data_IF_421244438097
#
_entry.id   IF_421244438097
#
_cell.length_a   1.000
_cell.length_b   1.000
_cell.length_c   1.000
_cell.angle_alpha   90.00
_cell.angle_beta   90.00
_cell.angle_gamma   90.00
#
_symmetry.space_group_name_H-M   'P 1'
#
loop_
_entity.id
_entity.type
_entity.pdbx_description
1 polymer ?
#
# COMPACT_ATOMS: atom_id res chain seq x y z
N UNK A 1 -30.15 -12.55 -14.94
CA UNK A 1 -29.77 -12.46 -16.87
C UNK A 1 -28.66 -11.15 -17.10
N UNK A 2 -28.55 -10.08 -16.24
CA UNK A 2 -27.76 -9.18 -16.15
C UNK A 2 -26.37 -9.76 -16.01
N UNK A 3 -25.87 -10.24 -14.74
CA UNK A 3 -24.43 -11.29 -14.81
C UNK A 3 -23.88 -11.21 -15.80
N UNK A 4 -24.36 -12.15 -16.39
CA UNK A 4 -23.57 -13.31 -17.73
C UNK A 4 -23.47 -12.16 -18.90
N UNK A 5 -23.69 -11.06 -18.96
CA UNK A 5 -23.63 -10.42 -20.25
C UNK A 5 -22.80 -9.00 -19.65
N UNK A 6 -22.92 -8.77 -18.38
CA UNK A 6 -21.71 -8.06 -17.36
C UNK A 6 -20.24 -8.33 -17.93
N UNK A 7 -20.21 -9.80 -17.59
CA UNK A 7 -19.19 -10.53 -17.48
C UNK A 7 -18.64 -10.73 -18.48
N UNK A 8 -19.47 -11.41 -20.02
CA UNK A 8 -19.08 -11.30 -21.00
C UNK A 8 -18.42 -9.99 -21.72
N UNK A 9 -19.01 -8.70 -21.46
CA UNK A 9 -18.34 -7.51 -22.01
C UNK A 9 -17.25 -7.52 -20.95
N UNK A 10 -16.99 -7.47 -19.41
CA UNK A 10 -15.87 -7.16 -19.34
C UNK A 10 -14.69 -8.17 -19.67
N UNK A 11 -14.80 -9.54 -19.94
CA UNK A 11 -13.63 -10.29 -20.37
C UNK A 11 -13.72 -9.53 -22.08
N UNK A 12 -14.37 -9.03 -22.57
CA UNK A 12 -14.06 -8.66 -23.89
C UNK A 12 -12.96 -7.33 -23.66
N UNK A 13 -13.51 -6.49 -23.02
CA UNK A 13 -12.87 -5.31 -22.57
C UNK A 13 -11.46 -5.72 -22.04
N UNK A 14 -11.09 -6.48 -21.21
CA UNK A 14 -10.06 -7.13 -20.94
C UNK A 14 -9.24 -7.51 -21.90
N UNK A 15 -9.76 -8.39 -22.84
CA UNK A 15 -9.16 -9.12 -23.56
C UNK A 15 -8.68 -7.38 -24.45
N UNK A 16 -9.44 -6.68 -25.02
CA UNK A 16 -9.05 -5.79 -26.19
C UNK A 16 -7.87 -4.68 -25.71
N UNK A 17 -8.02 -4.64 -24.19
CA UNK A 17 -7.27 -3.80 -23.55
C UNK A 17 -5.81 -4.23 -23.47
N UNK A 18 -5.96 -5.89 -23.69
CA UNK A 18 -4.57 -6.48 -23.45
C UNK A 18 -3.80 -6.22 -24.69
N UNK A 19 -4.74 -6.46 -25.94
CA UNK A 19 -4.35 -6.89 -27.44
C UNK A 19 -3.23 -5.06 -27.11
N UNK A 20 -4.36 -4.12 -27.08
CA UNK A 20 -3.25 -2.67 -27.12
C UNK A 20 -1.86 -2.60 -26.41
N UNK A 21 -1.85 -3.26 -25.06
CA UNK A 21 -0.83 -3.26 -24.46
C UNK A 21 0.90 -4.10 -24.73
N UNK A 22 -0.06 -4.90 -25.17
CA UNK A 22 0.90 -6.12 -25.97
C UNK A 22 1.44 -5.41 -27.27
N UNK A 23 0.69 -4.69 -27.91
CA UNK A 23 1.28 -3.56 -28.94
C UNK A 23 1.89 -2.78 -28.73
N UNK A 24 1.41 -1.68 -27.80
CA UNK A 24 1.99 -0.97 -26.66
C UNK A 24 3.74 -1.54 -26.06
N UNK A 25 3.91 -2.77 -25.63
CA UNK A 25 5.25 -3.32 -25.20
C UNK A 25 5.98 -3.43 -26.44
N UNK A 26 5.92 -4.05 -27.40
CA UNK A 26 6.42 -4.51 -28.67
C UNK A 26 6.71 -3.39 -29.40
N UNK A 27 6.28 -2.11 -29.66
CA UNK A 27 6.26 -0.97 -30.04
C UNK A 27 7.09 -0.01 -29.35
N UNK A 28 7.45 0.05 -28.33
CA UNK A 28 7.87 0.84 -26.95
C UNK A 28 9.44 0.40 -27.01
N UNK A 29 9.84 -0.32 -27.48
CA UNK A 29 11.58 -0.33 -28.31
C UNK A 29 12.11 0.83 -29.81
N UNK A 30 10.96 0.94 -30.18
CA UNK A 30 10.79 1.76 -31.15
C UNK A 30 10.49 3.12 -31.40
N UNK A 31 9.58 3.22 -30.64
CA UNK A 31 8.90 5.21 -30.84
C UNK A 31 8.49 4.89 -28.99
N UNK A 32 9.03 5.42 -28.25
CA UNK A 32 8.48 4.91 -26.31
C UNK A 32 7.32 6.47 -26.45
N UNK A 33 8.01 7.34 -26.78
CA UNK A 33 7.15 8.27 -26.88
C UNK A 33 6.04 8.49 -27.30
N UNK A 34 5.68 8.00 -28.22
CA UNK A 34 4.17 8.14 -29.53
C UNK A 34 3.81 6.68 -28.93
N UNK A 35 4.37 5.82 -28.58
CA UNK A 35 3.55 4.69 -27.90
C UNK A 35 3.03 4.87 -26.40
N UNK A 36 3.59 5.93 -25.63
CA UNK A 36 3.19 6.27 -24.20
C UNK A 36 1.76 7.35 -25.06
N UNK A 37 2.24 8.38 -25.69
CA UNK A 37 0.66 9.14 -25.88
C UNK A 37 -0.58 8.37 -26.40
N UNK A 38 -0.26 7.53 -27.45
CA UNK A 38 -1.61 6.17 -27.43
C UNK A 38 -1.86 5.92 -26.34
N UNK A 39 -1.16 5.15 -25.56
CA UNK A 39 -1.96 4.50 -24.24
C UNK A 39 -2.52 5.34 -23.25
N UNK A 40 -2.16 6.68 -23.04
CA UNK A 40 -3.03 7.46 -22.60
C UNK A 40 -4.51 7.82 -23.11
N UNK A 41 -4.04 7.92 -24.98
CA UNK A 41 -5.45 8.43 -25.58
C UNK A 41 -6.47 6.83 -25.36
N UNK A 42 -6.03 6.20 -25.88
CA UNK A 42 -6.66 4.50 -25.43
C UNK A 42 -7.25 4.44 -23.75
N UNK A 43 -6.37 4.94 -22.83
CA UNK A 43 -6.73 5.31 -21.76
C UNK A 43 -8.38 5.97 -21.62
N UNK A 44 -7.43 7.23 -22.02
CA UNK A 44 -9.11 7.94 -22.20
C UNK A 44 -10.03 7.29 -23.29
N UNK A 45 -10.18 7.32 -24.06
CA UNK A 45 -10.97 6.18 -24.77
C UNK A 45 -11.65 5.14 -24.01
N UNK A 46 -11.25 4.08 -23.08
CA UNK A 46 -11.55 3.33 -22.46
C UNK A 46 -12.33 3.71 -20.98
N UNK A 47 -11.37 4.92 -20.55
CA UNK A 47 -12.32 5.51 -18.92
C UNK A 47 -13.03 6.59 -19.12
N UNK A 48 -13.26 7.40 -20.35
CA UNK A 48 -13.46 8.40 -20.19
C UNK A 48 -13.62 9.49 -19.67
N UNK A 49 -15.36 9.93 -18.99
CA UNK A 49 -14.83 10.89 -17.77
C UNK A 49 -14.42 10.53 -16.46
N UNK A 50 -13.60 9.23 -16.68
CA UNK A 50 -12.85 8.77 -15.13
C UNK A 50 -11.70 9.93 -14.81
N UNK A 51 -11.43 10.47 -15.21
CA UNK A 51 -10.47 11.64 -15.04
C UNK A 51 -10.76 12.93 -15.90
N UNK A 52 -10.35 13.76 -15.69
CA UNK A 52 -10.91 15.14 -16.39
C UNK A 52 -9.02 15.02 -17.56
N UNK A 53 -9.51 15.95 -18.47
CA UNK A 53 -9.20 15.74 -19.81
C UNK A 53 -7.64 16.96 -19.64
N UNK A 54 -8.01 17.53 -18.69
CA UNK A 54 -6.39 18.04 -17.98
C UNK A 54 -5.42 16.85 -17.63
N UNK A 55 -5.91 15.81 -16.87
CA UNK A 55 -5.32 15.22 -16.54
C UNK A 55 -4.16 14.49 -17.48
N UNK A 56 -5.34 13.59 -18.42
CA UNK A 56 -4.69 13.22 -19.88
C UNK A 56 -3.57 13.97 -20.39
N UNK A 57 -3.81 15.49 -20.95
CA UNK A 57 -3.09 16.25 -21.36
C UNK A 57 -1.55 16.24 -20.56
N UNK A 58 -2.00 16.38 -19.29
CA UNK A 58 -0.71 16.79 -18.08
C UNK A 58 0.33 15.11 -18.41
N UNK A 59 -0.75 14.18 -18.44
CA UNK A 59 0.67 13.03 -18.31
C UNK A 59 0.99 12.92 -19.50
N UNK A 60 0.69 13.35 -21.05
CA UNK A 60 0.98 12.84 -22.06
C UNK A 60 2.20 14.07 -22.46
N UNK A 61 2.22 15.47 -21.50
CA UNK A 61 3.43 16.48 -21.56
C UNK A 61 4.23 16.07 -20.49
N UNK A 62 4.00 14.83 -19.59
CA UNK A 62 5.52 14.52 -18.62
C UNK A 62 6.01 13.19 -19.40
N UNK A 63 5.08 12.14 -20.41
CA UNK A 63 5.64 11.05 -20.76
C UNK A 63 6.60 11.45 -21.93
N UNK A 64 6.16 12.63 -22.66
CA UNK A 64 7.02 12.98 -23.96
C UNK A 64 8.19 13.98 -23.53
N UNK A 65 8.43 14.35 -21.89
CA UNK A 65 9.58 15.34 -21.49
C UNK A 65 10.51 14.85 -21.26
N UNK A 66 11.38 14.34 -22.42
CA UNK A 66 12.43 13.29 -21.60
C UNK A 66 13.82 13.67 -20.74
N UNK A 67 13.45 15.08 -20.02
CA UNK A 67 13.96 15.24 -19.05
C UNK A 67 13.31 15.17 -17.66
N UNK A 68 12.08 15.06 -18.13
CA UNK A 68 11.09 14.68 -16.81
C UNK A 68 11.78 13.13 -15.94
N UNK A 69 11.98 13.33 -14.74
CA UNK A 69 12.31 12.09 -13.92
C UNK A 69 11.29 11.20 -14.04
N UNK A 70 9.66 11.51 -14.60
CA UNK A 70 8.97 10.33 -14.32
C UNK A 70 8.87 9.58 -15.74
N UNK A 71 9.35 10.56 -16.79
CA UNK A 71 9.37 9.72 -17.60
C UNK A 71 10.72 8.84 -17.94
N UNK A 72 11.71 9.19 -17.09
CA UNK A 72 13.08 8.37 -16.52
C UNK A 72 12.68 6.89 -15.72
N UNK A 73 11.61 7.44 -14.39
CA UNK A 73 11.23 6.29 -14.27
C UNK A 73 10.54 5.45 -15.06
N UNK A 74 9.22 5.68 -15.59
CA UNK A 74 8.87 4.95 -16.96
C UNK A 74 9.67 3.98 -17.64
N UNK A 75 10.67 4.74 -17.66
CA UNK A 75 11.14 3.83 -18.85
C UNK A 75 11.97 2.39 -18.06
N UNK A 76 12.48 3.33 -17.05
CA UNK A 76 13.46 2.40 -16.10
C UNK A 76 12.56 0.97 -15.80
N UNK A 77 10.87 0.97 -15.24
CA UNK A 77 10.11 0.12 -15.39
C UNK A 77 9.84 -0.64 -16.58
N UNK A 78 9.77 -0.25 -18.01
CA UNK A 78 9.71 -1.20 -18.95
C UNK A 78 10.58 -1.71 -19.40
N UNK A 79 12.19 -0.95 -19.05
CA UNK A 79 13.24 -1.38 -19.67
C UNK A 79 13.38 -2.85 -19.02
N UNK A 80 13.60 -3.04 -17.44
CA UNK A 80 13.65 -4.19 -16.47
C UNK A 80 12.27 -5.07 -16.05
N UNK A 81 11.64 -4.48 -16.62
CA UNK A 81 9.79 -5.54 -16.36
C UNK A 81 10.38 -6.58 -17.56
N UNK A 82 10.11 -7.73 -16.80
CA UNK A 82 9.22 -9.19 -18.02
C UNK A 82 8.40 -8.75 -18.68
N UNK A 83 8.22 -8.88 -20.22
CA UNK A 83 7.20 -8.29 -20.80
C UNK A 83 5.70 -8.73 -20.20
N UNK A 84 5.56 -9.95 -19.77
CA UNK A 84 4.59 -11.08 -19.45
C UNK A 84 4.57 -10.27 -18.03
N UNK A 85 4.91 -9.73 -16.90
CA UNK A 85 4.45 -8.74 -16.10
C UNK A 85 4.18 -7.86 -15.92
N UNK A 86 4.83 -6.75 -16.67
CA UNK A 86 5.12 -5.31 -17.09
C UNK A 86 3.25 -5.55 -17.56
N UNK A 87 2.79 -6.78 -18.74
CA UNK A 87 1.49 -6.90 -19.02
C UNK A 87 0.48 -7.23 -18.44
N UNK A 88 0.86 -7.80 -17.42
CA UNK A 88 -0.10 -8.68 -16.30
C UNK A 88 -0.73 -7.25 -15.09
N UNK A 89 -0.10 -6.45 -14.97
CA UNK A 89 0.34 -5.02 -13.49
C UNK A 89 -0.24 -4.50 -14.36
N UNK A 90 -0.39 -3.93 -16.16
CA UNK A 90 -0.84 -2.86 -16.34
C UNK A 90 -2.40 -3.53 -16.62
N UNK A 91 -2.59 -4.57 -17.31
CA UNK A 91 -4.28 -5.10 -16.99
C UNK A 91 -4.70 -5.24 -15.27
N UNK A 92 -4.23 -5.86 -14.57
CA UNK A 92 -4.30 -5.97 -12.89
C UNK A 92 -4.78 -5.01 -12.35
N UNK A 93 -3.56 -4.03 -11.98
CA UNK A 93 -3.26 -2.43 -11.46
C UNK A 93 -4.30 -1.41 -11.99
N UNK A 94 -3.82 -1.26 -13.29
CA UNK A 94 -4.10 -0.84 -14.23
C UNK A 94 -5.45 -0.55 -14.67
N UNK A 95 -6.15 -1.65 -15.07
CA UNK A 95 -7.61 -1.94 -15.46
C UNK A 95 -8.49 -1.99 -14.59
N UNK A 96 -7.99 -3.84 -13.64
CA UNK A 96 -8.77 -3.76 -12.46
C UNK A 96 -9.09 -3.13 -11.70
N UNK A 97 -7.82 -3.01 -10.82
CA UNK A 97 -7.67 -1.98 -9.64
C UNK A 97 -8.22 -0.81 -9.84
N UNK A 98 -7.48 0.52 -10.11
CA UNK A 98 -7.97 1.65 -11.10
C UNK A 98 -8.72 1.99 -11.54
N UNK A 99 -9.48 1.46 -12.45
CA UNK A 99 -10.21 1.49 -13.10
C UNK A 99 -11.49 1.19 -13.06
N UNK A 100 -11.91 -0.24 -13.31
CA UNK A 100 -13.12 -1.01 -13.38
C UNK A 100 -13.35 -1.25 -11.71
N UNK A 101 -12.47 -1.19 -10.69
CA UNK A 101 -12.64 -1.78 -9.21
C UNK A 101 -13.04 -0.20 -8.44
N UNK A 102 -12.65 1.16 -8.66
CA UNK A 102 -12.56 2.25 -8.49
C UNK A 102 -14.30 2.49 -8.29
N UNK A 103 -14.79 2.11 -9.86
CA UNK A 103 -15.86 2.62 -9.93
C UNK A 103 -16.82 1.51 -9.14
N UNK A 104 -16.18 0.50 -9.13
CA UNK A 104 -17.63 -0.67 -8.38
C UNK A 104 -17.25 -0.35 -6.80
N UNK A 105 -16.32 0.11 -6.36
CA UNK A 105 -16.00 0.53 -5.02
C UNK A 105 -17.06 1.63 -4.46
N UNK A 106 -17.11 2.98 -5.15
CA UNK A 106 -17.72 4.02 -5.03
C UNK A 106 -19.61 3.98 -5.28
N UNK A 107 -19.93 2.82 -6.14
CA UNK A 107 -21.22 2.12 -6.58
C UNK A 107 -21.51 1.86 -4.77
N UNK A 108 -20.85 0.69 -4.46
CA UNK A 108 -20.75 0.15 -3.45
C UNK A 108 -20.74 0.57 -2.32
N UNK A 109 -20.03 1.79 -2.25
CA UNK A 109 -19.99 2.62 -0.98
C UNK A 109 -21.71 3.32 -0.98
N UNK A 110 -21.93 3.86 -2.20
CA UNK A 110 -23.79 4.33 -1.89
C UNK A 110 -24.59 3.26 -1.97
N UNK A 111 -23.98 1.96 -2.28
CA UNK A 111 -25.28 1.11 -1.91
C UNK A 111 -25.28 0.38 -0.44
N UNK A 112 -24.04 0.26 -0.09
CA UNK A 112 -23.92 -0.24 1.33
C UNK A 112 -23.81 0.64 2.34
N UNK A 113 -23.58 1.85 2.49
CA UNK A 113 -23.75 2.92 3.27
C UNK A 113 -22.17 2.53 4.15
N UNK A 114 -21.58 2.12 3.63
CA UNK A 114 -20.20 1.81 4.34
C UNK A 114 -18.77 1.89 3.55
N UNK A 115 -17.67 2.31 4.52
CA UNK A 115 -16.41 2.54 3.10
C UNK A 115 -16.08 0.89 3.03
N UNK A 116 -15.71 0.98 1.23
CA UNK A 116 -15.39 -0.18 0.73
C UNK A 116 -13.90 0.39 0.43
N UNK A 117 -12.91 -0.58 0.41
CA UNK A 117 -11.46 -0.87 0.25
C UNK A 117 -10.56 -0.39 -1.25
N UNK A 118 -10.40 0.26 -1.36
CA UNK A 118 -9.27 -0.28 -2.52
C UNK A 118 -8.37 -1.19 -2.56
N UNK A 119 -7.87 -1.48 -1.21
CA UNK A 119 -6.87 -2.80 -1.08
C UNK A 119 -7.39 -3.59 0.27
N UNK A 120 -6.94 -4.56 0.45
CA UNK A 120 -6.95 -5.62 1.60
C UNK A 120 -5.46 -5.96 1.87
N UNK A 121 -5.01 -5.70 2.71
CA UNK A 121 -4.00 -6.23 3.36
C UNK A 121 -3.98 -7.65 4.31
N UNK A 122 -3.82 -8.24 4.09
CA UNK A 122 -3.55 -10.04 5.31
C UNK A 122 -2.26 -10.11 4.90
N UNK A 123 -2.58 -11.12 6.52
CA UNK A 123 -1.26 -12.01 6.79
C UNK A 123 -1.54 -13.35 7.07
N UNK A 124 -0.47 -14.09 5.67
CA UNK A 124 -0.87 -15.51 5.44
C UNK A 124 -0.71 -16.34 7.00
N UNK A 125 0.69 -15.98 7.40
CA UNK A 125 0.65 -16.41 8.68
C UNK A 125 1.14 -15.57 9.47
N UNK A 126 1.46 -15.79 10.63
CA UNK A 126 2.12 -14.84 11.99
C UNK A 126 3.78 -15.48 12.05
N UNK A 127 3.85 -16.74 11.48
CA UNK A 127 5.43 -17.32 11.18
C UNK A 127 6.49 -16.28 10.49
N UNK A 128 7.36 -16.19 11.18
CA UNK A 128 8.57 -15.30 10.88
C UNK A 128 10.08 -16.04 11.23
N UNK A 129 11.18 -15.70 10.57
CA UNK A 129 12.12 -16.28 10.62
C UNK A 129 13.56 -15.76 10.69
N UNK A 130 12.80 -13.89 11.21
CA UNK A 130 13.29 -13.01 11.62
C UNK A 130 12.98 -12.32 13.07
N UNK A 131 13.88 -11.66 13.96
CA UNK A 131 13.44 -11.24 15.28
C UNK A 131 14.01 -9.37 14.76
N UNK A 132 12.92 -8.84 14.28
CA UNK A 132 13.58 -7.44 14.52
C UNK A 132 13.33 -6.71 15.23
N UNK A 133 13.98 -5.50 16.01
CA UNK A 133 13.90 -5.09 17.01
C UNK A 133 12.29 -3.64 16.49
N UNK A 134 11.54 -3.70 17.60
CA UNK A 134 10.32 -2.86 17.27
C UNK A 134 9.35 -3.44 16.11
N UNK A 135 9.19 -4.67 16.04
CA UNK A 135 8.52 -5.26 15.06
C UNK A 135 7.15 -5.39 15.12
N UNK A 136 6.19 -4.50 14.32
CA UNK A 136 4.97 -4.09 14.95
C UNK A 136 4.16 -5.48 15.13
N UNK A 137 4.42 -6.57 14.26
CA UNK A 137 3.93 -8.34 14.46
C UNK A 137 4.67 -8.98 15.07
N UNK A 138 4.90 -8.50 16.03
CA UNK A 138 5.82 -9.54 17.52
C UNK A 138 4.78 -10.43 18.14
N UNK A 139 3.96 -9.20 18.73
CA UNK A 139 2.84 -10.06 19.82
C UNK A 139 1.64 -10.93 19.09
N UNK A 140 1.50 -10.84 18.14
CA UNK A 140 0.80 -12.17 17.18
C UNK A 140 1.21 -13.20 17.88
N UNK A 141 2.28 -13.69 17.94
CA UNK A 141 3.04 -14.89 18.23
C UNK A 141 3.22 -15.59 17.06
N UNK A 142 3.68 -16.45 16.39
CA UNK A 142 4.20 -16.95 15.39
C UNK A 142 3.83 -18.81 15.27
N UNK A 143 2.50 -18.70 15.62
CA UNK A 143 1.95 -19.76 15.09
C UNK A 143 0.66 -19.85 14.20
N UNK A 144 -0.04 -18.96 14.39
CA UNK A 144 -1.66 -18.74 13.31
C UNK A 144 -1.03 -18.71 12.16
N UNK A 145 -2.11 -18.95 11.57
CA UNK A 145 -2.36 -19.12 9.50
C UNK A 145 -3.60 -19.13 9.59
N UNK A 146 -4.38 -18.39 8.49
CA UNK A 146 -4.89 -18.10 7.57
C UNK A 146 -5.14 -19.33 6.72
N UNK A 147 -6.11 -20.39 6.71
CA UNK A 147 -5.77 -21.19 5.47
C UNK A 147 -6.03 -20.61 3.98
N UNK A 148 -5.83 -21.84 3.23
CA UNK A 148 -6.18 -21.41 2.05
C UNK A 148 -7.64 -20.71 1.33
N UNK A 149 -8.40 -21.73 1.96
CA UNK A 149 -10.22 -21.49 1.92
C UNK A 149 -10.12 -19.83 2.41
N UNK A 150 -9.59 -19.51 3.50
CA UNK A 150 -9.74 -18.06 4.16
C UNK A 150 -9.17 -16.58 3.04
N UNK A 151 -7.82 -16.90 2.66
CA UNK A 151 -7.19 -16.18 1.73
C UNK A 151 -8.00 -16.52 0.62
N UNK A 152 -8.63 -17.51 -0.36
CA UNK A 152 -9.35 -17.33 -1.36
C UNK A 152 -10.82 -17.05 -0.97
N UNK A 153 -11.40 -16.94 0.12
CA UNK A 153 -12.69 -16.30 0.79
C UNK A 153 -12.02 -14.42 0.91
N UNK A 154 -11.47 -14.33 1.13
CA UNK A 154 -10.69 -12.55 1.25
C UNK A 154 -10.87 -12.22 -0.34
N UNK A 155 -10.21 -13.09 -1.00
CA UNK A 155 -9.99 -12.23 -2.68
C UNK A 155 -11.04 -12.34 -2.92
N UNK A 156 -11.88 -13.60 -3.21
CA UNK A 156 -13.51 -13.54 -3.66
C UNK A 156 -14.30 -13.10 -3.38
N UNK A 157 -14.53 -12.95 -2.37
CA UNK A 157 -15.51 -11.53 -1.85
C UNK A 157 -15.20 -10.28 -1.92
N UNK A 158 -13.47 -9.63 -1.96
CA UNK A 158 -12.86 -8.75 -1.89
C UNK A 158 -13.54 -7.97 -3.65
N UNK A 159 -13.28 -8.87 -4.32
CA UNK A 159 -13.32 -8.67 -6.15
C UNK A 159 -14.87 -8.54 -6.10
N UNK A 160 -15.79 -9.03 -5.15
CA UNK A 160 -17.41 -8.78 -5.59
C UNK A 160 -17.50 -7.20 -5.19
N UNK A 161 -16.59 -6.66 -4.32
CA UNK A 161 -16.72 -5.23 -3.93
C UNK A 161 -15.58 -4.32 -4.81
N UNK A 162 -15.07 -4.75 -5.82
CA UNK A 162 -14.63 -4.29 -6.79
C UNK A 162 -13.03 -3.70 -6.19
N UNK A 163 -12.48 -4.34 -4.87
CA UNK A 163 -10.66 -4.91 -4.49
C UNK A 163 -9.79 -5.65 -5.70
N UNK A 164 -9.04 -5.26 -6.29
CA UNK A 164 -8.35 -5.54 -7.29
C UNK A 164 -6.83 -5.65 -6.93
N UNK A 165 -6.34 -5.09 -5.25
CA UNK A 165 -5.09 -5.12 -4.87
C UNK A 165 -5.30 -5.76 -3.64
N UNK A 166 -4.04 -6.82 -3.40
CA UNK A 166 -4.37 -7.49 -2.24
C UNK A 166 -2.80 -6.90 -1.67
N UNK A 167 -2.55 -6.91 -0.60
CA UNK A 167 -1.23 -6.61 0.10
C UNK A 167 -1.10 -7.68 1.09
N UNK A 168 0.24 -8.43 1.04
CA UNK A 168 0.43 -9.72 1.87
C UNK A 168 1.79 -9.29 2.98
N UNK A 169 1.26 -8.90 4.30
CA UNK A 169 2.22 -9.33 5.34
C UNK A 169 2.19 -9.81 6.72
N UNK A 170 2.28 -9.52 7.52
CA UNK A 170 2.23 -10.89 8.86
C UNK A 170 3.71 -10.76 9.47
N UNK A 171 3.89 -12.03 10.27
CA UNK A 171 5.66 -12.61 10.08
C UNK A 171 6.45 -12.55 9.02
N UNK A 172 6.25 -13.73 8.10
CA UNK A 172 7.30 -13.59 7.22
C UNK A 172 6.04 -14.64 5.60
N UNK A 173 5.54 -13.54 5.03
CA UNK A 173 4.82 -14.47 3.92
C UNK A 173 5.35 -15.38 3.41
N UNK A 174 6.32 -15.73 2.99
CA UNK A 174 7.02 -16.62 2.10
C UNK A 174 7.45 -17.42 3.13
N UNK A 175 7.10 -17.81 4.11
CA UNK A 175 7.19 -18.63 4.88
C UNK A 175 5.93 -20.02 4.05
N UNK A 176 4.75 -19.38 3.60
CA UNK A 176 4.15 -20.03 2.37
C UNK A 176 3.81 -19.77 1.28
N UNK A 177 5.09 -19.64 0.92
CA UNK A 177 5.47 -19.65 -0.38
C UNK A 177 4.41 -20.49 -1.32
N UNK A 178 3.89 -21.74 -1.06
CA UNK A 178 3.61 -22.13 -1.94
C UNK A 178 2.07 -22.11 -2.17
N UNK A 179 1.19 -21.50 -0.87
CA UNK A 179 0.13 -21.39 -0.90
C UNK A 179 -0.25 -19.94 -1.14
N UNK A 180 0.62 -18.81 -1.41
CA UNK A 180 0.78 -17.50 -1.90
C UNK A 180 0.85 -17.77 -3.59
N UNK A 181 2.05 -18.60 -4.21
CA UNK A 181 1.64 -19.07 -5.78
C UNK A 181 0.39 -19.47 -5.96
N UNK A 182 0.07 -20.95 -5.55
CA UNK A 182 -1.41 -21.29 -5.84
C UNK A 182 -2.31 -19.72 -5.68
N UNK A 183 -2.66 -18.83 -4.68
CA UNK A 183 -3.84 -18.19 -4.59
C UNK A 183 -3.29 -17.20 -5.85
N UNK A 184 -2.08 -16.71 -6.02
CA UNK A 184 -1.81 -15.79 -7.07
C UNK A 184 -2.45 -16.49 -8.80
N UNK A 185 -2.07 -17.87 -8.92
CA UNK A 185 -2.44 -19.11 -10.07
C UNK A 185 -3.76 -18.31 -9.94
N UNK A 186 -4.57 -19.17 -8.95
CA UNK A 186 -6.26 -18.98 -9.04
C UNK A 186 -6.81 -17.62 -9.40
N UNK A 187 -6.30 -16.71 -8.81
CA UNK A 187 -6.47 -15.06 -8.78
C UNK A 187 -5.71 -14.41 -10.33
N UNK A 188 -5.49 -14.71 -10.82
CA UNK A 188 -4.45 -14.42 -12.36
C UNK A 188 -5.39 -12.42 -12.79
N UNK A 189 -6.56 -12.31 -12.16
CA UNK A 189 -7.24 -11.42 -12.32
C UNK A 189 -7.01 -9.77 -11.65
N UNK A 190 -6.34 -10.53 -10.24
CA UNK A 190 -6.26 -9.22 -9.51
C UNK A 190 -4.10 -9.11 -9.25
N UNK A 191 -3.51 -8.11 -8.68
CA UNK A 191 -2.53 -7.94 -8.26
C UNK A 191 -1.86 -8.08 -6.20
N UNK A 192 -1.09 -9.02 -6.19
CA UNK A 192 -0.36 -9.48 -5.44
C UNK A 192 0.84 -8.45 -4.86
N UNK A 193 0.60 -7.66 -3.78
CA UNK A 193 1.80 -7.11 -3.19
C UNK A 193 2.49 -7.50 -2.09
N UNK A 194 3.68 -8.00 -2.37
CA UNK A 194 4.32 -9.05 -0.88
C UNK A 194 5.43 -8.10 -0.12
N UNK A 195 5.03 -7.55 1.03
CA UNK A 195 5.88 -7.16 1.98
C UNK A 195 6.30 -8.40 2.78
N UNK A 196 8.20 -8.63 2.50
CA UNK A 196 8.74 -9.20 2.49
C UNK A 196 10.10 -8.96 2.89
N UNK A 197 10.58 -9.84 4.30
CA UNK A 197 12.05 -9.84 4.65
C UNK A 197 13.54 -10.18 3.58
N UNK A 198 12.31 -11.02 2.77
CA UNK A 198 13.45 -10.99 0.92
C UNK A 198 14.41 -12.45 1.35
N UNK A 199 14.83 -12.70 2.83
CA UNK A 199 15.57 -14.08 2.98
C UNK A 199 15.29 -15.25 2.26
N UNK A 200 13.99 -15.06 2.10
CA UNK A 200 13.37 -16.70 0.82
C UNK A 200 13.31 -16.49 -0.47
N UNK A 201 13.61 -14.96 -0.87
CA UNK A 201 13.70 -15.18 -2.14
C UNK A 201 14.57 -16.17 -2.87
N UNK A 202 14.42 -17.46 -4.12
CA UNK A 202 15.09 -17.69 -4.28
C UNK A 202 14.53 -18.09 -6.20
N UNK A 203 15.72 -18.66 -6.78
CA UNK A 203 15.67 -18.64 -7.99
C UNK A 203 14.46 -19.79 -8.81
N UNK A 204 13.89 -20.55 -8.02
CA UNK A 204 12.48 -21.23 -8.40
C UNK A 204 11.46 -20.53 -8.00
N UNK A 205 11.32 -19.86 -7.04
CA UNK A 205 10.60 -18.86 -6.71
C UNK A 205 10.61 -17.93 -7.56
N UNK A 206 11.49 -16.91 -7.88
CA UNK A 206 11.04 -16.27 -9.14
C UNK A 206 10.89 -16.27 -10.43
N UNK A 207 11.19 -17.63 -10.80
CA UNK A 207 10.53 -18.56 -12.07
C UNK A 207 9.07 -18.34 -12.13
N UNK A 208 8.40 -18.87 -10.95
CA UNK A 208 6.80 -19.46 -11.03
C UNK A 208 5.96 -17.76 -10.85
N UNK A 209 6.90 -16.64 -10.01
CA UNK A 209 6.47 -15.94 -9.99
C UNK A 209 6.26 -14.88 -11.27
N UNK A 210 7.53 -15.08 -11.72
CA UNK A 210 7.75 -14.50 -13.40
C UNK A 210 6.21 -14.70 -14.34
N UNK A 211 6.48 -16.38 -14.48
CA UNK A 211 5.23 -17.27 -15.02
C UNK A 211 3.97 -16.72 -14.81
N UNK A 212 3.39 -16.18 -13.31
CA UNK A 212 2.12 -15.86 -13.19
C UNK A 212 2.22 -14.66 -13.52
N UNK A 213 3.25 -13.47 -12.71
CA UNK A 213 3.36 -11.91 -13.50
C UNK A 213 2.00 -11.07 -12.79
N UNK A 214 1.59 -11.51 -11.57
CA UNK A 214 0.82 -10.73 -10.92
C UNK A 214 1.07 -10.95 -9.77
N UNK A 215 2.19 -10.30 -9.31
CA UNK A 215 3.36 -10.53 -7.79
C UNK A 215 4.02 -9.61 -7.91
N UNK A 216 3.96 -8.21 -7.05
CA UNK A 216 5.43 -7.29 -7.14
C UNK A 216 5.62 -7.36 -5.42
N UNK A 217 6.59 -6.84 -5.02
CA UNK A 217 7.72 -7.14 -3.64
C UNK A 217 7.80 -5.93 -3.37
N UNK A 218 7.69 -5.32 -1.65
CA UNK A 218 7.99 -4.60 -1.55
C UNK A 218 9.36 -4.94 0.05
N UNK A 219 10.99 -5.18 -0.60
CA UNK A 219 11.63 -5.33 0.49
C UNK A 219 12.05 -4.66 1.44
N UNK A 220 12.05 -5.33 2.94
CA UNK A 220 12.50 -4.47 3.84
C UNK A 220 14.08 -4.30 4.14
N UNK A 221 14.30 -2.97 4.04
CA UNK A 221 15.34 -2.50 3.70
C UNK A 221 15.43 -1.10 4.54
N UNK A 222 16.43 -0.93 5.58
CA UNK A 222 16.41 0.16 6.27
C UNK A 222 17.87 0.96 6.27
N UNK A 223 18.38 1.35 5.07
CA UNK A 223 19.43 1.91 4.91
C UNK A 223 20.60 1.49 4.30
N UNK A 224 22.00 1.58 5.50
CA UNK A 224 23.04 1.53 5.11
C UNK A 224 22.88 -0.45 5.88
N UNK A 225 24.32 -1.22 5.35
CA UNK A 225 24.49 -2.37 6.15
C UNK A 225 24.21 -2.42 7.78
N UNK A 226 24.82 -1.26 8.39
CA UNK A 226 25.17 -0.82 9.93
C UNK A 226 24.03 -0.71 10.55
N UNK A 227 22.71 0.25 9.57
CA UNK A 227 21.51 0.85 10.27
C UNK A 227 20.60 -0.47 9.53
N UNK A 228 20.70 -0.87 8.69
CA UNK A 228 19.93 -2.38 8.40
C UNK A 228 19.90 -3.60 9.15
N UNK A 229 21.34 -3.69 9.38
CA UNK A 229 21.63 -4.94 10.32
C UNK A 229 21.21 -4.89 11.63
N UNK A 230 21.68 -3.57 12.32
CA UNK A 230 20.96 -3.25 13.72
C UNK A 230 19.97 -3.37 13.79
N UNK A 231 18.94 -2.80 12.95
CA UNK A 231 17.54 -3.59 13.03
C UNK A 231 16.91 -5.08 12.94
N UNK A 232 17.30 -5.15 12.05
CA UNK A 232 16.87 -6.45 11.52
C UNK A 232 17.97 -7.70 11.69
N UNK A 233 18.71 -8.01 12.21
CA UNK A 233 19.59 -8.66 12.59
C UNK A 233 21.42 -8.89 11.17
N UNK A 234 22.05 -9.52 12.39
CA UNK A 234 23.06 -9.65 11.07
C UNK A 234 23.12 -10.42 10.00
N UNK A 235 23.66 -9.90 8.73
CA UNK A 235 23.15 -10.44 7.02
C UNK A 235 21.90 -10.19 6.49
N UNK A 236 21.15 -9.90 7.00
CA UNK A 236 19.76 -9.27 6.16
C UNK A 236 20.27 -8.25 5.41
N UNK A 237 21.40 -7.31 5.35
CA UNK A 237 21.40 -6.57 4.46
C UNK A 237 22.01 -7.06 3.05
N UNK A 238 23.13 -8.13 3.28
CA UNK A 238 23.50 -8.78 2.38
C UNK A 238 21.91 -9.67 1.61
N UNK A 239 20.78 -10.45 2.32
CA UNK A 239 19.91 -11.51 1.81
C UNK A 239 19.21 -10.00 0.93
N UNK A 240 18.48 -9.16 1.26
CA UNK A 240 18.05 -7.80 0.45
C UNK A 240 18.68 -7.74 -1.28
N UNK A 241 19.94 -7.59 -0.94
CA UNK A 241 20.55 -7.23 -1.85
C UNK A 241 20.67 -8.34 -2.69
N UNK A 242 21.06 -9.65 -2.47
CA UNK A 242 20.56 -10.98 -3.61
C UNK A 242 19.35 -11.06 -3.75
N UNK A 243 18.15 -10.95 -2.83
CA UNK A 243 16.87 -10.63 -3.47
C UNK A 243 16.80 -9.50 -4.71
N UNK A 244 17.27 -8.54 -4.84
CA UNK A 244 16.93 -7.22 -5.23
C UNK A 244 18.00 -7.81 -7.10
N UNK A 245 18.86 -8.72 -6.69
CA UNK A 245 19.77 -8.93 -7.75
C UNK A 245 18.99 -9.93 -8.81
N UNK A 246 18.26 -11.14 -7.91
CA UNK A 246 17.76 -12.17 -8.43
C UNK A 246 16.35 -11.56 -9.20
N UNK A 247 15.40 -10.44 -8.35
CA UNK A 247 14.32 -9.97 -9.10
C UNK A 247 14.45 -9.05 -10.07
N UNK A 248 15.55 -8.46 -10.71
CA UNK A 248 16.11 -7.05 -11.41
C UNK A 248 16.51 -9.09 -12.58
N UNK A 249 16.89 -9.76 -12.26
CA UNK A 249 17.52 -11.23 -13.38
C UNK A 249 16.38 -11.53 -13.64
N UNK A 250 14.70 -11.68 -13.39
CA UNK A 250 13.82 -12.40 -13.87
C UNK A 250 12.74 -11.03 -14.41
N UNK A 251 13.09 -9.58 -14.07
CA UNK A 251 12.53 -8.43 -14.48
C UNK A 251 10.96 -8.65 -14.14
N UNK A 252 11.10 -8.99 -12.51
CA UNK A 252 10.29 -9.11 -11.52
C UNK A 252 10.14 -7.51 -10.93
N UNK A 253 8.79 -7.03 -10.56
CA UNK A 253 8.67 -5.72 -10.77
C UNK A 253 8.80 -5.60 -8.70
N UNK A 254 9.68 -4.68 -8.57
CA UNK A 254 9.58 -4.08 -6.85
C UNK A 254 9.99 -2.86 -6.10
N UNK A 255 9.88 -2.54 -5.09
CA UNK A 255 9.97 -1.72 -4.19
C UNK A 255 11.01 -1.52 -3.16
N UNK A 256 10.49 -0.59 -2.46
CA UNK A 256 11.34 -0.97 -0.78
C UNK A 256 10.20 -0.86 0.06
N UNK A 257 10.13 -1.30 1.39
CA UNK A 257 9.44 -1.02 2.83
C UNK A 257 10.78 -0.60 3.43
N UNK A 258 10.05 0.57 4.06
CA UNK A 258 11.59 1.46 5.24
C UNK A 258 10.69 1.87 5.97
N UNK A 259 11.05 1.73 6.73
CA UNK A 259 11.04 1.88 8.78
C UNK A 259 11.31 3.00 9.05
N UNK A 260 11.63 4.27 8.71
CA UNK A 260 12.16 5.03 9.54
C UNK A 260 11.69 5.27 10.60
N UNK A 261 13.00 5.66 11.51
CA UNK A 261 13.17 5.97 12.96
C UNK A 261 13.79 7.23 13.04
N UNK A 262 14.39 7.54 14.73
CA UNK A 262 14.76 8.65 14.88
C UNK A 262 16.24 8.42 14.77
N UNK A 263 16.76 7.44 14.52
CA UNK A 263 18.36 6.79 13.97
C UNK A 263 18.70 6.88 12.91
N UNK A 264 17.68 5.91 11.91
CA UNK A 264 17.72 5.92 10.48
C UNK A 264 17.27 6.96 9.60
N UNK A 265 16.96 8.07 10.13
CA UNK A 265 16.31 8.61 8.74
C UNK A 265 17.22 9.40 7.79
N UNK A 266 18.35 9.59 8.38
CA UNK A 266 19.75 10.59 7.50
C UNK A 266 20.04 9.21 6.62
N UNK A 267 19.93 8.17 6.97
CA UNK A 267 20.58 6.36 6.23
C UNK A 267 19.58 6.11 5.01
N UNK A 268 18.55 6.97 5.40
CA UNK A 268 16.73 5.98 4.19
C UNK A 268 17.05 7.23 3.81
N UNK A 269 16.96 8.30 3.76
CA UNK A 269 16.29 9.45 2.83
C UNK A 269 17.69 10.07 1.91
N UNK A 270 19.23 9.89 2.21
CA UNK A 270 19.96 10.80 1.27
C UNK A 270 19.76 10.55 -0.20
N UNK A 271 20.39 11.03 -0.60
CA UNK A 271 20.46 11.00 -2.26
C UNK A 271 21.12 9.94 -2.47
N UNK A 272 22.01 9.70 -2.64
CA UNK A 272 22.92 8.59 -2.37
C UNK A 272 22.56 6.90 -2.30
N UNK A 273 21.40 6.90 -1.23
CA UNK A 273 20.82 5.71 -1.44
C UNK A 273 19.99 5.24 -1.94
N UNK A 274 19.28 6.71 -2.35
CA UNK A 274 17.55 6.52 -3.79
C UNK A 274 18.45 6.20 -4.71
N UNK A 275 19.78 6.96 -4.81
CA UNK A 275 19.86 6.25 -6.11
C UNK A 275 20.58 5.09 -6.71
N UNK A 276 21.38 4.77 -5.37
CA UNK A 276 21.74 2.95 -5.07
C UNK A 276 20.77 2.05 -5.11
N UNK A 277 19.35 2.61 -4.38
CA UNK A 277 18.03 1.80 -5.06
C UNK A 277 17.34 1.62 -6.11
N UNK A 278 17.51 2.78 -7.11
CA UNK A 278 17.26 2.98 -8.34
C UNK A 278 18.42 1.87 -9.31
N UNK A 279 19.86 1.91 -8.77
CA UNK A 279 20.49 1.20 -9.25
C UNK A 279 20.55 0.03 -9.22
N UNK A 280 19.78 -0.37 -7.91
CA UNK A 280 19.37 -2.14 -8.04
C UNK A 280 18.06 -2.63 -8.73
N UNK A 281 17.36 -1.53 -8.86
CA UNK A 281 16.18 -1.89 -9.68
C UNK A 281 14.74 -1.50 -8.97
N UNK A 282 14.99 -0.85 -7.78
CA UNK A 282 13.70 -0.42 -7.01
C UNK A 282 13.21 0.89 -7.85
N UNK A 283 11.82 1.10 -7.64
CA UNK A 283 11.39 1.91 -8.68
C UNK A 283 10.29 2.66 -7.99
N UNK A 284 10.05 1.93 -6.91
CA UNK A 284 9.06 3.12 -5.72
C UNK A 284 9.42 2.46 -4.36
N UNK A 285 8.73 3.31 -3.14
CA UNK A 285 9.21 2.94 -1.63
C UNK A 285 7.80 3.11 -0.93
N UNK A 286 7.60 2.15 -0.08
CA UNK A 286 6.68 3.16 1.26
C UNK A 286 7.94 2.95 1.94
N UNK A 287 7.92 4.23 2.97
CA UNK A 287 7.85 4.78 4.27
C UNK A 287 6.95 4.73 4.92
N UNK A 288 7.59 4.22 6.30
CA UNK A 288 6.78 3.74 7.67
C UNK A 288 7.58 4.84 8.41
N UNK A 289 6.74 5.70 9.21
CA UNK A 289 6.98 6.01 10.88
C UNK A 289 6.97 4.78 11.45
N UNK A 290 8.26 4.70 12.46
CA UNK A 290 7.91 4.15 13.50
C UNK A 290 6.75 4.00 14.82
N UNK A 291 5.68 3.01 14.19
CA UNK A 291 5.15 2.89 15.42
C UNK A 291 5.18 2.20 16.48
N UNK A 292 4.67 2.59 17.60
CA UNK A 292 4.94 2.33 19.16
C UNK A 292 3.50 0.95 19.28
N UNK A 293 3.52 0.14 18.37
CA UNK A 293 2.49 -0.77 18.77
C UNK A 293 3.48 -2.19 19.60
N UNK A 294 2.25 -2.67 20.51
CA UNK A 294 2.98 -3.99 21.14
C UNK A 294 3.11 -3.77 22.30
N UNK A 295 3.26 -4.44 23.27
CA UNK A 295 3.57 -3.90 24.69
C UNK A 295 5.59 -3.59 24.90
N UNK A 296 6.00 -3.95 24.22
CA UNK A 296 7.40 -3.93 24.04
C UNK A 296 8.23 -3.27 23.11
N UNK A 297 6.98 -2.31 22.46
CA UNK A 297 7.17 -0.86 21.71
C UNK A 297 8.46 -0.59 22.30
N UNK A 298 9.45 0.21 21.19
CA UNK A 298 10.53 1.35 21.95
C UNK A 298 9.86 2.49 21.47
N UNK A 299 9.44 3.51 21.77
CA UNK A 299 8.54 4.62 21.46
C UNK A 299 9.89 5.85 21.52
N UNK A 300 11.05 5.56 21.99
CA UNK A 300 12.32 6.22 21.69
C UNK A 300 12.72 6.30 20.41
N UNK A 301 12.48 5.19 19.68
CA UNK A 301 12.90 4.84 17.95
C UNK A 301 11.81 6.20 17.15
N UNK A 302 10.58 6.58 17.77
CA UNK A 302 9.95 7.26 17.44
C UNK A 302 10.22 8.67 16.67
N UNK A 303 10.86 9.02 15.38
CA UNK A 303 11.16 10.66 15.01
C UNK A 303 10.79 11.77 15.95
N UNK A 304 11.57 13.03 15.52
CA UNK A 304 11.24 13.74 16.85
C UNK A 304 10.42 14.75 15.72
N UNK A 305 9.33 15.57 15.98
CA UNK A 305 8.67 16.43 15.44
C UNK A 305 9.58 17.67 14.25
N UNK A 306 10.62 17.82 14.20
CA UNK A 306 11.66 17.85 13.12
C UNK A 306 12.33 17.41 12.12
N UNK A 307 12.48 15.71 12.67
CA UNK A 307 12.46 15.01 11.86
C UNK A 307 11.48 14.60 10.83
N UNK A 308 9.74 14.77 11.40
CA UNK A 308 9.02 14.34 10.84
C UNK A 308 8.77 15.27 10.04
N UNK A 309 8.60 16.60 9.70
CA UNK A 309 8.58 17.56 9.29
C UNK A 309 10.19 17.94 8.14
N UNK A 310 11.03 17.49 8.63
CA UNK A 310 12.10 17.04 7.58
C UNK A 310 11.52 15.95 6.68
N UNK A 311 11.14 14.72 7.19
CA UNK A 311 10.47 13.96 5.57
C UNK A 311 9.66 13.94 5.07
N UNK A 312 8.65 15.29 5.47
CA UNK A 312 7.67 15.79 4.87
C UNK A 312 8.14 16.47 3.51
N UNK A 313 9.06 17.38 3.68
CA UNK A 313 9.56 18.19 3.15
C UNK A 313 10.67 17.49 1.64
N UNK A 314 10.95 16.50 2.74
CA UNK A 314 11.85 15.47 1.62
C UNK A 314 11.09 14.85 0.66
N UNK A 315 10.31 14.37 1.18
CA UNK A 315 9.21 13.59 0.20
C UNK A 315 8.82 14.22 -0.75
N UNK A 316 7.82 15.12 -0.39
CA UNK A 316 7.67 16.52 -1.58
C UNK A 316 8.79 17.32 -2.70
N UNK A 317 10.08 16.81 -1.97
CA UNK A 317 11.44 17.33 -2.91
C UNK A 317 11.38 16.32 -4.13
N UNK A 318 11.64 14.92 -3.49
CA UNK A 318 11.61 13.40 -3.96
C UNK A 318 10.83 13.69 -5.08
N UNK A 319 9.47 14.24 -4.90
CA UNK A 319 8.22 13.80 -5.91
C UNK A 319 8.19 14.96 -6.89
N UNK A 320 8.89 16.43 -6.57
CA UNK A 320 9.03 18.00 -7.20
C UNK A 320 9.68 17.40 -8.78
N UNK A 321 9.85 18.26 -9.59
CA UNK A 321 10.29 18.29 -10.84
C UNK A 321 11.85 19.23 -10.42
N UNK A 322 12.38 19.45 -9.22
CA UNK A 322 13.34 19.88 -9.06
C UNK A 322 14.04 18.82 -8.73
N UNK A 323 13.89 17.33 -7.83
CA UNK A 323 14.42 15.88 -7.94
C UNK A 323 14.78 15.15 -9.41
N UNK A 324 15.91 14.85 -9.64
CA UNK A 324 16.05 14.45 -10.54
C UNK A 324 16.33 12.65 -10.84
N UNK A 325 15.69 12.43 -9.25
CA UNK A 325 16.18 10.68 -9.39
C UNK A 325 15.07 10.16 -9.47
N UNK A 326 15.11 9.00 -10.76
CA UNK A 326 13.45 8.54 -11.08
C UNK A 326 12.89 7.49 -9.98
N UNK A 327 12.85 8.12 -8.93
CA UNK A 327 12.00 6.99 -7.67
C UNK A 327 10.85 7.83 -6.92
N UNK A 328 10.04 6.91 -7.13
CA UNK A 328 8.71 7.18 -6.31
C UNK A 328 8.38 7.05 -4.82
N UNK A 329 8.85 7.80 -3.69
CA UNK A 329 8.44 7.59 -2.58
C UNK A 329 7.39 7.55 -1.77
N UNK A 330 6.64 6.96 -1.23
CA UNK A 330 5.46 6.95 -0.46
C UNK A 330 5.66 6.98 1.11
N UNK A 331 4.90 7.91 1.72
CA UNK A 331 5.07 8.33 3.04
C UNK A 331 3.75 8.11 3.77
N UNK A 332 3.23 6.61 4.37
CA UNK A 332 2.15 6.04 4.84
C UNK A 332 1.73 7.08 5.99
N UNK A 333 2.16 7.81 6.49
CA UNK A 333 1.74 8.59 7.83
C UNK A 333 1.80 10.08 7.80
N UNK A 334 2.21 10.55 6.42
CA UNK A 334 2.08 11.94 6.33
C UNK A 334 1.98 12.54 4.74
N UNK A 335 1.34 11.17 4.13
CA UNK A 335 0.70 11.48 2.61
C UNK A 335 -0.93 11.98 3.01
N UNK A 336 -1.94 11.85 4.70
CA UNK A 336 -3.00 12.30 4.52
C UNK A 336 -3.10 13.33 3.87
N UNK A 337 -2.39 14.48 3.78
CA UNK A 337 -2.40 15.59 2.64
C UNK A 337 -3.23 15.16 1.48
N UNK A 338 -2.30 14.51 0.88
CA UNK A 338 -3.31 13.96 -0.18
C UNK A 338 -3.85 13.41 -0.38
N UNK A 339 -4.29 12.28 0.30
CA UNK A 339 -5.40 11.28 0.65
C UNK A 339 -6.89 11.12 1.20
N UNK A 340 -6.66 12.84 2.40
CA UNK A 340 -7.72 13.28 2.75
C UNK A 340 -7.76 12.83 3.95
N UNK A 341 -6.63 13.13 5.04
CA UNK A 341 -6.58 12.43 6.24
C UNK A 341 -5.97 10.63 6.29
N UNK A 342 -7.16 9.64 7.52
CA UNK A 342 -6.51 8.72 7.77
C UNK A 342 -7.53 7.46 6.59
N UNK A 343 -6.47 6.46 5.90
CA UNK A 343 -6.87 5.58 5.02
C UNK A 343 -7.68 4.58 5.64
N UNK A 344 -7.52 4.39 7.16
CA UNK A 344 -7.89 2.82 7.72
C UNK A 344 -9.20 2.49 7.60
N UNK A 345 -9.97 1.59 8.33
CA UNK A 345 -10.67 1.22 8.68
C UNK A 345 -11.94 1.06 7.39
N UNK A 346 -11.51 0.11 6.21
CA UNK A 346 -11.80 -0.01 5.01
C UNK A 346 -12.18 1.58 4.30
N UNK A 347 -11.82 2.16 4.46
CA UNK A 347 -11.80 3.49 3.75
C UNK A 347 -10.61 3.86 2.48
N UNK A 348 -9.42 3.11 2.36
CA UNK A 348 -8.77 3.00 1.08
C UNK A 348 -8.42 1.19 1.30
N UNK A 349 -7.96 0.84 2.91
CA UNK A 349 -7.71 -0.27 3.17
C UNK A 349 -7.69 -0.79 4.73
N UNK A 350 -8.21 -2.02 4.96
CA UNK A 350 -8.10 -2.34 6.22
C UNK A 350 -6.72 -4.00 6.41
N UNK A 351 -6.94 -4.41 7.61
CA UNK A 351 -6.24 -5.56 7.81
C UNK A 351 -6.54 -6.71 8.15
N UNK A 352 -6.25 -8.03 8.01
CA UNK A 352 -6.58 -9.37 8.16
C UNK A 352 -5.48 -9.61 8.84
N UNK A 353 -5.45 -10.18 10.63
CA UNK A 353 -4.61 -10.84 11.08
C UNK A 353 -4.63 -12.39 10.46
N UNK A 354 -3.11 -12.81 11.17
CA UNK A 354 -3.26 -14.39 10.62
C UNK A 354 -4.15 -15.00 11.84
N UNK A 355 -4.73 -14.75 12.38
CA UNK A 355 -6.06 -15.45 13.30
C UNK A 355 -7.10 -14.92 12.68
N UNK A 356 -7.44 -14.45 11.72
CA UNK A 356 -8.52 -13.96 10.73
C UNK A 356 -9.12 -12.82 11.65
N UNK A 357 -8.98 -12.02 12.56
CA UNK A 357 -9.48 -10.94 12.88
C UNK A 357 -9.11 -9.89 12.28
N UNK A 358 -10.19 -8.95 11.92
CA UNK A 358 -10.09 -7.79 10.83
C UNK A 358 -9.96 -6.60 11.75
N UNK A 359 -9.22 -6.12 11.50
CA UNK A 359 -8.08 -4.71 12.18
C UNK A 359 -8.80 -3.40 11.17
N UNK A 360 -8.70 -2.23 11.61
CA UNK A 360 -8.91 -0.91 11.08
C UNK A 360 -7.61 -0.95 10.44
N UNK A 361 -7.05 -0.81 10.78
CA UNK A 361 -4.85 -0.73 10.62
C UNK A 361 -3.92 -1.71 10.54
N UNK A 362 -3.02 -2.10 10.43
CA UNK A 362 -1.94 -2.82 10.43
C UNK A 362 -1.17 -2.63 11.48
N UNK A 363 -1.67 -1.84 12.37
CA UNK A 363 -0.86 -1.43 13.56
C UNK A 363 -1.93 -1.13 14.59
N UNK A 364 -3.66 -1.38 14.34
CA UNK A 364 -4.16 -1.03 15.23
C UNK A 364 -4.63 -2.21 15.33
N UNK A 365 -3.87 -3.04 16.53
CA UNK A 365 -4.33 -4.34 17.03
C UNK A 365 -5.46 -4.47 17.97
N UNK A 366 -6.88 -3.84 17.45
CA UNK A 366 -8.02 -4.16 17.96
C UNK A 366 -9.47 -4.68 16.85
N UNK A 367 -10.57 -5.41 17.58
CA UNK A 367 -11.12 -6.00 16.30
C UNK A 367 -12.28 -6.48 17.04
N UNK A 368 -13.52 -6.51 16.35
CA UNK A 368 -14.65 -7.00 16.86
C UNK A 368 -15.48 -7.43 15.97
N UNK A 369 -14.22 -8.50 14.51
CA UNK A 369 -15.27 -8.81 13.57
C UNK A 369 -13.69 -10.02 13.20
N UNK A 370 -14.41 -10.83 12.55
CA UNK A 370 -13.38 -12.42 12.19
C UNK A 370 -13.52 -12.92 10.78
N UNK A 371 -12.75 -13.13 9.90
CA UNK A 371 -13.18 -13.64 8.77
C UNK A 371 -14.03 -14.82 8.35
N UNK A 372 -13.28 -16.12 9.46
CA UNK A 372 -13.71 -17.21 9.92
C UNK A 372 -15.43 -17.28 9.78
N UNK A 373 -15.94 -16.46 10.78
CA UNK A 373 -17.21 -15.98 10.98
C UNK A 373 -18.22 -15.09 9.94
N UNK A 374 -17.67 -14.15 9.62
CA UNK A 374 -17.93 -12.96 9.02
C UNK A 374 -17.49 -13.02 7.24
N UNK A 375 -18.37 -12.54 6.52
CA UNK A 375 -18.12 -11.83 5.37
C UNK A 375 -17.21 -10.29 5.41
N UNK A 376 -16.76 -10.13 4.32
CA UNK A 376 -15.95 -8.96 3.76
C UNK A 376 -16.93 -7.62 4.16
N UNK A 377 -18.08 -7.69 3.74
CA UNK A 377 -19.35 -6.67 3.88
C UNK A 377 -19.43 -6.88 5.69
N UNK A 378 -19.89 -7.81 6.17
CA UNK A 378 -20.40 -7.81 7.28
C UNK A 378 -19.45 -7.52 8.20
N UNK A 379 -17.65 -7.74 7.93
CA UNK A 379 -16.82 -6.77 8.72
C UNK A 379 -16.91 -5.24 8.25
N UNK A 380 -16.80 -4.82 7.30
CA UNK A 380 -17.35 -3.60 7.19
C UNK A 380 -18.01 -2.51 7.67
N UNK A 381 -19.35 -3.38 8.80
CA UNK A 381 -20.08 -2.74 9.31
C UNK A 381 -20.04 -3.26 10.68
N UNK A 382 -18.92 -3.79 10.73
CA UNK A 382 -18.81 -4.15 12.57
C UNK A 382 -18.61 -3.06 13.31
N UNK A 383 -18.95 -2.91 14.13
CA UNK A 383 -19.12 -1.44 15.08
C UNK A 383 -17.81 -0.69 15.08
N UNK A 384 -16.78 -1.32 15.63
CA UNK A 384 -15.62 -0.94 14.69
C UNK A 384 -15.16 -0.33 13.59
N UNK A 385 -15.48 -0.80 12.57
CA UNK A 385 -15.03 -0.05 11.13
C UNK A 385 -16.70 1.34 10.91
N UNK A 386 -17.79 0.70 11.61
CA UNK A 386 -18.72 1.79 11.37
C UNK A 386 -18.21 3.28 12.35
N UNK A 387 -17.33 2.65 13.33
CA UNK A 387 -16.81 3.95 14.13
C UNK A 387 -15.48 4.54 13.17
N UNK A 388 -15.09 4.33 12.72
CA UNK A 388 -14.01 4.61 11.70
C UNK A 388 -14.79 5.46 10.42
N UNK A 389 -15.89 4.50 10.03
CA UNK A 389 -16.65 5.53 8.86
C UNK A 389 -17.13 6.64 9.20
N UNK A 390 -17.71 6.66 10.46
CA UNK A 390 -18.72 7.78 10.81
C UNK A 390 -17.62 8.60 10.85
N UNK A 391 -16.51 8.42 11.79
CA UNK A 391 -15.16 9.34 12.51
C UNK A 391 -14.54 10.32 11.46
N UNK A 392 -14.43 9.70 10.31
CA UNK A 392 -13.33 9.95 9.32
C UNK A 392 -13.69 11.01 8.43
N UNK A 393 -13.07 12.33 8.45
CA UNK A 393 -11.62 12.64 8.96
C UNK A 393 -11.20 12.90 10.08
N UNK A 394 -10.44 12.03 11.04
CA UNK A 394 -10.66 12.32 12.45
C UNK A 394 -9.98 13.77 13.15
N UNK A 395 -9.40 14.09 11.86
CA UNK A 395 -8.64 15.79 12.09
C UNK A 395 -8.85 16.69 10.86
N UNK A 396 -9.23 18.24 11.15
CA UNK A 396 -9.19 18.68 9.88
C UNK A 396 -7.48 18.97 9.24
N UNK A 397 -7.15 18.95 10.18
CA UNK A 397 -5.40 18.96 9.50
C UNK A 397 -5.24 17.66 9.38
N UNK A 398 -4.83 17.07 7.66
CA UNK A 398 -4.49 15.59 7.74
C UNK A 398 -2.94 15.64 7.73
N UNK A 399 -2.45 16.41 8.46
CA UNK A 399 -0.70 16.05 8.80
C UNK A 399 -0.53 15.47 9.98
N UNK A 400 -2.18 15.36 10.56
CA UNK A 400 -2.45 14.88 12.04
C UNK A 400 -3.68 13.40 11.94
N UNK A 401 -3.87 12.97 10.81
CA UNK A 401 -5.02 12.11 10.41
C UNK A 401 -4.67 10.34 11.26
N UNK A 402 -3.97 9.95 12.28
CA UNK A 402 -4.47 9.18 12.60
C UNK A 402 -4.82 8.98 13.66
N UNK A 403 -6.04 8.13 14.29
CA UNK A 403 -6.43 8.05 15.47
C UNK A 403 -5.75 7.64 17.02
N UNK A 404 -4.56 6.90 16.24
CA UNK A 404 -3.86 6.20 17.28
C UNK A 404 -2.43 7.17 18.17
N UNK A 405 -1.73 7.71 16.25
CA UNK A 405 -0.79 8.40 16.81
C UNK A 405 -0.67 9.95 17.39
N UNK A 406 -1.57 10.44 16.50
CA UNK A 406 -1.89 11.96 16.67
C UNK A 406 -3.59 12.08 17.89
N UNK A 407 -4.01 11.88 17.61
CA UNK A 407 -5.84 12.02 18.13
C UNK A 407 -5.92 10.21 19.14
N UNK A 408 -5.08 10.04 20.16
CA UNK A 408 -5.08 8.79 20.64
C UNK A 408 -6.34 9.08 21.72
N UNK A 409 -6.74 9.29 21.98
CA UNK A 409 -8.33 9.43 22.77
C UNK A 409 -9.52 9.41 21.62
N UNK A 410 -9.51 9.76 20.91
CA UNK A 410 -10.61 8.94 19.47
C UNK A 410 -10.20 7.43 19.59
N UNK A 411 -8.67 6.82 19.32
CA UNK A 411 -8.99 5.33 19.38
C UNK A 411 -9.03 4.59 20.81
N UNK A 412 -9.12 5.24 21.79
CA UNK A 412 -9.76 5.08 23.40
C UNK A 412 -10.65 4.92 23.43
N UNK A 413 -11.66 6.12 23.03
CA UNK A 413 -13.02 6.15 22.54
C UNK A 413 -13.72 4.93 21.78
N UNK A 414 -13.44 4.66 20.60
CA UNK A 414 -13.89 3.83 19.41
C UNK A 414 -13.88 2.91 19.91
N UNK A 415 -12.59 1.84 20.71
CA UNK A 415 -12.24 0.27 20.99
C UNK A 415 -13.39 0.50 22.62
N UNK A 416 -13.68 1.61 23.43
CA UNK A 416 -14.62 1.44 24.46
C UNK A 416 -15.88 1.20 24.14
N UNK A 417 -16.18 2.31 23.33
CA UNK A 417 -17.66 2.56 22.68
C UNK A 417 -18.43 0.99 21.44
N UNK A 418 -17.59 0.43 21.12
CA UNK A 418 -17.85 -0.42 20.04
C UNK A 418 -17.59 -1.85 20.99
N UNK A 419 -16.69 -1.97 21.73
CA UNK A 419 -16.46 -3.06 22.59
C UNK A 419 -15.46 -4.09 21.90
N UNK A 420 -14.25 -3.57 21.09
CA UNK A 420 -13.41 -4.22 20.09
C UNK A 420 -12.20 -4.73 21.56
N UNK A 421 -11.72 -5.91 20.99
CA UNK A 421 -10.77 -6.37 22.10
C UNK A 421 -9.21 -6.57 21.06
N UNK A 422 -8.22 -6.27 21.90
CA UNK A 422 -6.79 -6.90 21.51
C UNK A 422 -6.64 -7.95 21.16
N UNK A 423 -6.10 -7.91 19.38
CA UNK A 423 -5.84 -9.12 19.03
C UNK A 423 -4.38 -9.42 19.23
N UNK A 424 -3.33 -8.59 19.64
CA UNK A 424 -2.60 -9.65 20.37
C UNK A 424 -2.34 -10.71 20.98
N UNK A 425 -2.58 -11.44 20.80
CA UNK A 425 -2.48 -13.27 21.09
C UNK A 425 -1.23 -13.08 22.61
N UNK A 426 -0.23 -12.89 21.98
CA UNK A 426 0.56 -13.37 22.75
C UNK A 426 0.86 -12.35 24.21
N UNK A 427 0.45 -10.94 24.44
CA UNK A 427 0.58 -9.90 24.98
C UNK A 427 -0.47 -8.90 24.99
N UNK A 428 -1.63 -9.66 25.04
CA UNK A 428 -2.78 -8.42 24.66
C UNK A 428 -2.79 -6.89 25.42
N UNK A 429 -2.32 -5.60 24.56
CA UNK A 429 -2.14 -4.71 25.06
C UNK A 429 -3.13 -3.55 24.99
N UNK A 430 -3.74 -3.19 26.70
CA UNK A 430 -4.80 -2.30 26.72
C UNK A 430 -5.03 -1.66 25.63
N UNK A 431 -5.76 -0.26 25.02
CA UNK A 431 -5.99 0.63 24.54
C UNK A 431 -5.45 1.73 25.50
N UNK A 432 -5.74 1.94 26.42
CA UNK A 432 -5.25 3.09 27.44
C UNK A 432 -3.53 3.00 27.22
N UNK A 433 -3.29 1.69 27.69
CA UNK A 433 -1.55 1.50 27.46
C UNK A 433 -0.66 1.77 26.02
N UNK A 434 -1.49 1.42 25.24
CA UNK A 434 -1.45 1.86 23.79
C UNK A 434 -1.34 3.38 23.54
N UNK A 435 -2.81 4.19 23.60
CA UNK A 435 -2.67 5.24 23.58
C UNK A 435 -2.03 6.22 24.80
N UNK A 436 -1.56 5.80 25.81
CA UNK A 436 -0.37 6.72 26.85
C UNK A 436 0.96 6.90 26.11
N UNK A 437 1.74 5.60 25.61
CA UNK A 437 2.69 5.72 24.40
C UNK A 437 2.46 7.21 23.80
N UNK A 438 1.62 7.36 22.83
CA UNK A 438 1.13 8.29 22.21
C UNK A 438 1.00 9.72 22.36
N UNK A 439 0.17 10.26 23.89
CA UNK A 439 0.15 11.02 24.16
C UNK A 439 1.08 12.64 24.14
N UNK A 440 2.31 12.18 24.36
CA UNK A 440 3.30 13.37 24.28
C UNK A 440 3.72 13.50 23.48
N UNK A 441 4.21 12.82 22.41
CA UNK A 441 4.28 12.58 20.91
C UNK A 441 3.11 13.49 19.87
N UNK A 442 2.10 13.09 19.97
CA UNK A 442 0.62 13.74 19.18
C UNK A 442 0.64 15.20 20.09
N UNK A 443 1.10 15.75 21.30
CA UNK A 443 1.15 17.47 21.62
C UNK A 443 2.65 17.68 21.19
N UNK A 444 3.62 16.91 21.29
CA UNK A 444 4.83 17.77 20.42
C UNK A 444 4.42 17.94 18.89
N UNK A 445 3.96 16.84 18.66
CA UNK A 445 3.99 16.92 16.73
C UNK A 445 2.90 18.50 16.44
N UNK A 446 2.22 18.19 17.25
CA UNK A 446 0.51 19.55 16.97
C UNK A 446 0.91 20.76 16.36
N UNK A 447 2.15 21.53 17.19
CA UNK A 447 2.90 22.92 16.70
C UNK A 447 3.31 23.00 15.31
N UNK A 448 4.12 22.04 15.04
CA UNK A 448 5.17 22.16 13.98
C UNK A 448 3.89 21.12 13.10
N UNK A 449 2.70 20.42 12.81
CA UNK A 449 1.81 19.72 11.99
C UNK A 449 0.76 21.27 11.74
N UNK A 450 0.24 22.11 12.74
CA UNK A 450 -0.27 23.11 11.98
C UNK A 450 0.59 24.23 11.43
N UNK A 451 1.72 24.39 12.07
CA UNK A 451 2.67 25.47 11.45
C UNK A 451 2.45 24.74 9.54
N UNK A 452 2.84 23.90 9.21
CA UNK A 452 2.93 23.41 7.68
C UNK A 452 1.97 23.30 7.21
N UNK A 453 0.79 23.18 7.92
CA UNK A 453 -0.13 23.26 7.38
C UNK A 453 -1.31 24.04 7.27
N UNK A 454 -0.84 25.18 8.15
CA UNK A 454 -1.11 26.73 7.52
C UNK A 454 -0.81 27.42 5.89
N UNK A 455 0.39 26.56 5.32
CA UNK A 455 0.98 26.87 4.60
C UNK A 455 0.58 25.80 3.00
N UNK A 456 0.49 24.85 3.81
CA UNK A 456 -0.20 24.15 2.86
C UNK A 456 -1.76 25.16 1.68
N UNK A 457 -1.44 24.73 0.39
CA UNK A 457 -1.74 25.55 -0.76
C UNK A 457 -3.48 24.56 -0.61
N UNK A 458 -4.40 24.75 0.04
CA UNK A 458 -5.41 23.63 0.27
C UNK A 458 -5.90 23.79 -1.25
N UNK A 459 -5.45 22.94 -2.02
CA UNK A 459 -6.84 22.16 -2.58
C UNK A 459 -7.77 21.80 -1.87
N UNK A 460 -8.95 22.63 -1.98
CA UNK A 460 -10.33 21.67 -1.10
C UNK A 460 -10.57 20.91 -1.84
N UNK A 461 -10.19 19.78 -0.17
CA UNK A 461 -10.07 18.83 -0.66
C UNK A 461 -11.45 17.67 -1.30
N UNK A 462 -11.22 17.44 -2.50
CA UNK A 462 -12.43 16.53 -3.12
C UNK A 462 -12.53 15.06 -1.92
N UNK A 463 -11.49 14.96 -1.00
CA UNK A 463 -11.21 13.79 0.27
C UNK A 463 -11.80 14.41 1.59
N UNK A 464 -12.38 15.57 1.31
CA UNK A 464 -13.41 16.25 3.03
C UNK A 464 -14.50 15.60 3.30
N UNK A 465 -14.77 15.67 1.43
CA UNK A 465 -16.18 15.16 1.59
C UNK A 465 -16.77 13.69 1.03
N UNK A 466 -15.72 12.73 0.77
CA UNK A 466 -15.92 11.83 -0.12
C UNK A 466 -16.57 10.74 -0.22
N UNK A 467 -17.59 10.98 1.22
CA UNK A 467 -18.96 10.13 1.34
C UNK A 467 -19.56 10.47 0.53
N UNK A 468 -20.00 11.60 0.23
CA UNK A 468 -20.72 12.37 -0.64
C UNK A 468 -20.41 12.18 -2.66
N UNK A 469 -19.39 11.75 -2.97
CA UNK A 469 -19.05 11.63 -3.89
C UNK A 469 -20.29 10.78 -4.69
N UNK A 470 -19.93 11.26 -6.16
CA UNK A 470 -21.26 10.65 -6.72
C UNK A 470 -20.54 9.46 -7.72
N UNK A 471 -20.98 8.19 -7.96
CA UNK A 471 -20.07 7.26 -8.95
C UNK A 471 -20.09 7.93 -10.61
N UNK A 472 -20.40 8.64 -10.66
CA UNK A 472 -20.01 9.64 -12.38
C UNK A 472 -18.99 11.12 -12.11
N UNK A 473 -18.75 11.07 -10.46
CA UNK A 473 -17.15 11.66 -10.88
C UNK A 473 -16.39 11.66 -11.43
N UNK A 474 -15.41 12.54 -11.59
CA UNK A 474 -13.77 12.56 -11.95
C UNK A 474 -13.07 11.47 -10.77
N UNK A 475 -12.34 10.76 -11.22
CA UNK A 475 -10.93 10.14 -10.48
C UNK A 475 -10.16 11.49 -9.40
N UNK A 476 -9.57 12.14 -10.69
CA UNK A 476 -8.95 13.50 -10.38
C UNK A 476 -9.53 14.61 -9.35
#
# INVERSE_FOLDING_TARGET
MNTSLENLTHKMQRAALGKIVDVALSRAEQDREKTMCQLVDAAKQFYGSGFSDETYENAKKVLTDPNSKWTKLINCVLDQTNPHVARTTALNLGYEAFFRGTKMIRENRVKYQCNIPWLILFDPTSACNMHCVGCWAGEYGHKNNLSFEDMDKIVTQGKELGVYLYMLTGGEPLVRKKDVLKLAEKHNDVEFAIYTNSTLIDEPFCEEVQRLGNIAFMLSIEGTPETNDARRGEGHYAAVMHAMDLLKKYGILFGTSICYTRQNIDAVTNDAFMRFLCEKGAHFGFYFHYMPVGNEAAPELMPTPEQRKYMIDRIRYLRSSACDIPFYPMDFQNDGEFVGGCIAGGRNYFHINSAGDAEPCVFIHYSNANIHDQSILEILHSPLFMAYHNGQPFNKNHLRPCPMLENPELLEKMVHETGAHSTDLQSPESVEHLCEKCKAYAADWQPTADEVWSHHKVRESRYENYKDWKPSQPLD
#
